data_IF_599991022104
#
_entry.id   IF_599991022104
#
_cell.length_a   1.000
_cell.length_b   1.000
_cell.length_c   1.000
_cell.angle_alpha   90.00
_cell.angle_beta   90.00
_cell.angle_gamma   90.00
#
_symmetry.space_group_name_H-M   'P 1'
#
loop_
_entity.id
_entity.type
_entity.pdbx_description
1 polymer ?
#
# COMPACT_ATOMS: atom_id res chain seq x y z
N UNK A 1 34.58 10.78 40.85
CA UNK A 1 34.21 11.96 39.68
C UNK A 1 34.82 12.09 38.80
N UNK A 2 35.79 11.46 38.37
CA UNK A 2 36.11 11.45 36.55
C UNK A 2 35.96 10.08 35.88
N UNK A 3 35.30 9.13 37.00
CA UNK A 3 34.86 8.14 36.45
C UNK A 3 33.39 7.93 35.64
N UNK A 4 32.39 9.03 36.49
CA UNK A 4 31.27 9.52 36.17
C UNK A 4 31.27 10.16 35.26
N UNK A 5 31.91 11.19 35.13
CA UNK A 5 32.16 12.60 33.70
C UNK A 5 32.43 11.16 33.01
N UNK A 6 33.28 10.13 32.68
CA UNK A 6 33.47 9.47 31.32
C UNK A 6 32.34 8.43 30.98
N UNK A 7 31.71 8.09 32.09
CA UNK A 7 30.51 7.49 31.84
C UNK A 7 29.17 8.30 31.09
N UNK A 8 29.04 9.58 31.92
CA UNK A 8 27.99 10.45 30.92
C UNK A 8 28.67 10.96 29.57
N UNK A 9 29.67 10.81 29.36
CA UNK A 9 30.47 11.41 28.08
C UNK A 9 29.78 10.16 27.06
N UNK A 10 30.09 9.12 27.42
CA UNK A 10 29.70 7.75 26.90
C UNK A 10 28.35 7.35 26.67
N UNK A 11 27.71 8.32 27.13
CA UNK A 11 26.03 7.88 27.04
C UNK A 11 25.20 8.81 26.33
N UNK A 12 26.35 10.20 26.27
CA UNK A 12 25.77 11.14 24.96
C UNK A 12 25.93 10.71 23.89
N UNK A 13 27.13 9.75 23.21
CA UNK A 13 27.43 9.31 21.67
C UNK A 13 26.94 8.48 21.28
N UNK A 14 26.01 7.70 21.78
CA UNK A 14 25.14 6.70 21.25
C UNK A 14 24.46 7.41 19.93
N UNK A 15 24.49 6.87 18.83
CA UNK A 15 24.02 7.65 17.65
C UNK A 15 22.21 6.72 18.06
N UNK A 16 21.22 7.93 18.00
CA UNK A 16 20.12 7.87 17.59
C UNK A 16 19.70 7.20 16.15
N UNK A 17 19.24 6.38 15.89
CA UNK A 17 18.81 5.76 14.58
C UNK A 17 17.98 7.08 14.36
N UNK A 18 17.44 7.91 13.63
CA UNK A 18 16.49 8.96 13.14
C UNK A 18 15.73 7.86 12.06
N UNK A 19 14.71 7.31 12.46
CA UNK A 19 14.41 6.62 11.22
C UNK A 19 13.45 7.91 10.12
N UNK A 20 13.93 8.31 8.98
CA UNK A 20 12.97 9.45 8.59
C UNK A 20 11.90 9.15 7.77
N UNK A 21 10.98 9.87 8.29
CA UNK A 21 9.44 9.28 7.79
C UNK A 21 9.67 10.26 6.03
N UNK A 22 8.67 9.54 5.76
CA UNK A 22 8.75 10.07 4.08
C UNK A 22 7.79 11.97 4.45
N UNK A 23 8.88 12.67 4.37
CA UNK A 23 8.41 14.14 4.41
C UNK A 23 8.08 14.48 2.63
N UNK A 24 6.48 14.67 2.38
CA UNK A 24 6.02 15.06 1.25
C UNK A 24 5.88 16.57 0.86
N UNK A 25 6.91 17.34 0.94
CA UNK A 25 7.61 18.98 0.86
C UNK A 25 6.64 19.13 0.08
N UNK A 26 5.13 19.91 -0.12
CA UNK A 26 4.27 20.00 -0.89
C UNK A 26 4.30 21.82 -1.45
N UNK A 27 5.43 22.32 -0.85
CA UNK A 27 5.91 23.66 -0.87
C UNK A 27 6.46 23.91 -1.83
N UNK A 28 7.44 23.09 -3.41
CA UNK A 28 8.05 23.32 -4.41
C UNK A 28 7.60 22.93 -5.13
N UNK A 29 6.96 24.08 -6.28
CA UNK A 29 6.13 23.52 -7.61
C UNK A 29 6.66 23.16 -8.30
N UNK A 30 8.18 21.79 -8.57
CA UNK A 30 7.65 21.06 -9.21
C UNK A 30 8.32 19.61 -8.44
N UNK A 31 7.22 18.96 -7.32
CA UNK A 31 7.55 17.59 -6.98
C UNK A 31 7.56 16.68 -8.33
N UNK A 32 8.49 15.94 -8.11
CA UNK A 32 8.83 14.58 -9.12
C UNK A 32 7.75 13.70 -8.34
N UNK A 33 6.54 13.29 -8.78
CA UNK A 33 5.43 12.46 -8.14
C UNK A 33 6.29 10.80 -7.57
N UNK A 34 5.51 10.63 -6.43
CA UNK A 34 6.27 9.47 -5.85
C UNK A 34 6.17 7.96 -6.42
N UNK A 35 6.91 7.67 -6.66
CA UNK A 35 6.45 5.70 -7.02
C UNK A 35 6.36 4.95 -6.18
N UNK A 36 4.65 4.75 -6.96
CA UNK A 36 4.32 3.77 -5.65
C UNK A 36 3.90 2.52 -6.89
N UNK A 37 3.78 1.50 -6.03
CA UNK A 37 3.24 0.25 -7.06
C UNK A 37 1.49 -0.30 -6.09
N UNK A 38 0.90 -0.42 -7.06
CA UNK A 38 -0.54 -0.53 -6.85
C UNK A 38 -0.73 -2.15 -7.18
N UNK A 39 -0.51 -3.18 -6.12
CA UNK A 39 -0.57 -4.50 -6.41
C UNK A 39 -1.97 -4.71 -6.65
N UNK A 40 -2.48 -5.91 -7.41
CA UNK A 40 -3.72 -6.43 -7.89
C UNK A 40 -3.97 -6.93 -6.27
N UNK A 41 -5.46 -6.69 -6.16
CA UNK A 41 -6.41 -6.90 -4.36
C UNK A 41 -5.93 -8.57 -4.71
N UNK A 42 -5.79 -9.21 -3.56
CA UNK A 42 -5.95 -10.41 -3.57
C UNK A 42 -7.14 -11.18 -3.59
N UNK A 43 -8.04 -12.08 -4.12
CA UNK A 43 -8.99 -12.65 -3.76
C UNK A 43 -9.33 -13.50 -2.56
N UNK A 44 -10.26 -13.54 -1.65
CA UNK A 44 -10.57 -14.72 -0.69
C UNK A 44 -11.29 -15.48 -1.51
N UNK A 45 -10.69 -17.00 -1.16
CA UNK A 45 -10.73 -17.96 -1.64
C UNK A 45 -12.66 -18.44 -1.95
N UNK A 46 -12.55 -18.52 -0.80
CA UNK A 46 -14.41 -18.44 -0.33
C UNK A 46 -15.35 -17.50 -1.40
N UNK A 47 -14.47 -16.80 -1.57
CA UNK A 47 -15.44 -15.50 -2.37
C UNK A 47 -15.65 -15.51 -3.67
N UNK A 48 -14.43 -16.19 -4.37
CA UNK A 48 -14.56 -16.24 -6.04
C UNK A 48 -15.38 -16.60 -6.64
N UNK A 49 -16.28 -17.43 -6.21
CA UNK A 49 -17.72 -18.00 -6.73
C UNK A 49 -18.53 -17.03 -6.78
N UNK A 50 -18.59 -16.35 -5.53
CA UNK A 50 -19.91 -15.26 -4.46
C UNK A 50 -19.43 -14.26 -6.10
N UNK A 51 -18.21 -14.02 -6.76
CA UNK A 51 -17.58 -12.21 -7.50
C UNK A 51 -18.42 -13.02 -8.93
N UNK A 52 -17.93 -14.51 -9.08
CA UNK A 52 -18.39 -14.62 -10.77
C UNK A 52 -20.12 -14.63 -11.14
N UNK A 53 -20.63 -15.37 -9.57
CA UNK A 53 -22.14 -15.19 -10.06
C UNK A 53 -22.84 -13.85 -9.60
N UNK A 54 -22.28 -12.90 -8.95
CA UNK A 54 -22.76 -11.78 -8.70
C UNK A 54 -22.65 -10.86 -9.37
N UNK A 55 -21.36 -10.15 -9.56
CA UNK A 55 -20.56 -9.43 -10.43
C UNK A 55 -20.35 -10.00 -11.62
N UNK A 56 -20.48 -11.05 -12.27
CA UNK A 56 -20.30 -11.51 -13.56
C UNK A 56 -18.77 -10.97 -13.86
N UNK A 57 -17.95 -11.06 -13.03
CA UNK A 57 -16.21 -10.40 -12.98
C UNK A 57 -15.50 -11.38 -12.08
N UNK A 58 -14.38 -12.16 -13.03
CA UNK A 58 -13.43 -12.93 -12.67
C UNK A 58 -12.57 -12.13 -11.47
N UNK A 59 -12.06 -11.17 -12.23
CA UNK A 59 -11.17 -10.32 -11.63
C UNK A 59 -11.45 -8.85 -10.99
N UNK A 60 -12.02 -9.05 -10.22
CA UNK A 60 -12.42 -7.86 -9.40
C UNK A 60 -11.28 -7.17 -8.60
N UNK A 61 -10.19 -7.71 -8.40
CA UNK A 61 -9.06 -7.16 -7.38
C UNK A 61 -8.17 -6.29 -8.01
N UNK A 62 -8.31 -7.08 -9.44
CA UNK A 62 -7.44 -6.04 -10.58
C UNK A 62 -8.42 -4.82 -10.73
N UNK A 63 -9.64 -5.03 -11.14
CA UNK A 63 -10.04 -3.66 -11.56
C UNK A 63 -10.28 -2.68 -10.32
N UNK A 64 -10.32 -3.14 -9.39
CA UNK A 64 -10.35 -2.35 -8.21
C UNK A 64 -8.91 -1.81 -7.68
N UNK A 65 -7.68 -2.31 -8.26
CA UNK A 65 -6.31 -1.60 -8.08
C UNK A 65 -6.14 -0.93 -9.37
N UNK A 66 -6.53 -0.89 -10.31
CA UNK A 66 -6.83 -0.15 -11.79
C UNK A 66 -7.22 1.21 -11.35
N UNK A 67 -8.67 1.10 -11.05
CA UNK A 67 -9.03 2.33 -10.57
C UNK A 67 -8.24 3.51 -9.24
N UNK A 68 -7.52 2.53 -8.14
CA UNK A 68 -6.82 3.10 -7.37
C UNK A 68 -5.55 3.59 -8.05
N UNK A 69 -4.76 3.13 -9.07
CA UNK A 69 -4.52 3.25 -10.13
C UNK A 69 -4.26 4.81 -10.29
N UNK A 70 -5.34 4.73 -11.34
CA UNK A 70 -6.09 6.44 -12.14
C UNK A 70 -5.83 7.24 -11.09
N UNK A 71 -6.78 6.88 -9.75
CA UNK A 71 -6.90 8.11 -8.64
C UNK A 71 -5.44 8.45 -8.23
N UNK A 72 -4.78 7.72 -8.26
CA UNK A 72 -2.95 8.41 -7.54
C UNK A 72 -2.40 8.80 -8.43
N UNK A 73 -2.38 8.40 -9.84
CA UNK A 73 -2.56 9.26 -10.84
C UNK A 73 -2.83 10.80 -11.18
N UNK A 74 -3.81 10.70 -11.30
CA UNK A 74 -4.68 11.98 -11.30
C UNK A 74 -4.83 13.26 -10.41
N UNK A 75 -4.35 12.47 -8.81
CA UNK A 75 -3.82 13.60 -7.82
C UNK A 75 -2.45 14.13 -8.64
N UNK A 76 -1.56 14.20 -9.25
CA UNK A 76 -0.32 14.20 -9.52
C UNK A 76 0.88 14.26 -8.38
N UNK A 77 0.09 13.34 -7.30
CA UNK A 77 1.31 13.27 -6.10
C UNK A 77 2.50 11.97 -6.37
N UNK A 78 1.39 10.85 -6.92
CA UNK A 78 2.10 9.49 -7.28
C UNK A 78 2.15 9.53 -8.41
N UNK A 79 3.21 8.72 -8.88
CA UNK A 79 3.77 7.87 -9.97
C UNK A 79 3.61 6.19 -10.41
N UNK A 80 2.01 5.92 -10.56
CA UNK A 80 1.95 4.03 -10.49
C UNK A 80 2.93 3.74 -11.10
N UNK A 81 3.38 2.28 -11.03
CA UNK A 81 4.64 2.06 -11.42
C UNK A 81 3.76 0.73 -12.10
N UNK A 82 4.31 0.28 -13.63
CA UNK A 82 4.09 -0.57 -14.16
C UNK A 82 4.13 -1.90 -13.44
N UNK A 83 2.71 -2.60 -13.73
CA UNK A 83 2.43 -3.93 -13.31
C UNK A 83 3.36 -5.04 -13.72
N UNK A 84 3.74 -5.41 -14.76
CA UNK A 84 4.88 -6.73 -15.27
C UNK A 84 6.03 -6.16 -14.76
N UNK A 85 6.63 -5.17 -14.07
CA UNK A 85 7.34 -5.06 -13.02
C UNK A 85 7.77 -5.87 -11.45
N UNK A 86 6.70 -6.47 -11.19
CA UNK A 86 6.46 -6.53 -10.19
C UNK A 86 6.84 -8.14 -9.80
N UNK A 87 7.57 -8.50 -9.25
CA UNK A 87 7.65 -9.98 -8.66
C UNK A 87 7.46 -10.50 -7.71
N UNK A 88 6.66 -10.20 -7.12
CA UNK A 88 5.04 -10.85 -5.88
C UNK A 88 4.20 -10.96 -6.39
N UNK A 89 3.75 -12.04 -6.60
CA UNK A 89 2.09 -12.70 -6.70
C UNK A 89 1.19 -11.86 -5.70
N UNK A 90 0.30 -11.27 -5.98
CA UNK A 90 -0.69 -10.41 -4.72
C UNK A 90 -1.22 -11.16 -3.48
N UNK A 91 -1.44 -12.28 -3.33
CA UNK A 91 -1.78 -13.24 -1.84
C UNK A 91 -0.62 -13.26 -1.11
N UNK A 92 0.81 -13.56 -1.55
CA UNK A 92 2.30 -12.98 -0.91
C UNK A 92 2.77 -11.62 -0.23
N UNK A 93 2.21 -10.73 -1.31
CA UNK A 93 1.91 -9.17 -1.05
C UNK A 93 1.25 -9.06 -0.08
N UNK A 94 0.19 -9.50 0.07
CA UNK A 94 -0.68 -8.94 0.67
C UNK A 94 -0.72 -9.28 2.42
N UNK A 95 -0.15 -10.64 2.46
CA UNK A 95 0.31 -10.98 3.96
C UNK A 95 1.84 -10.33 4.81
N UNK A 96 2.71 -10.33 3.74
CA UNK A 96 3.61 -9.65 4.34
C UNK A 96 4.69 -9.21 3.29
N UNK A 97 4.52 -8.35 2.50
CA UNK A 97 5.78 -8.02 1.48
C UNK A 97 6.83 -7.95 1.57
N UNK A 98 7.86 -8.95 0.80
CA UNK A 98 8.96 -8.73 0.43
C UNK A 98 9.83 -7.29 0.10
N UNK A 99 9.93 -6.09 0.89
CA UNK A 99 10.40 -4.78 0.45
C UNK A 99 11.06 -4.81 -0.42
N UNK A 100 12.28 -5.59 -0.04
CA UNK A 100 13.16 -5.81 -1.12
C UNK A 100 13.07 -6.30 -2.79
N UNK A 101 12.08 -6.71 -2.76
CA UNK A 101 11.67 -6.72 -4.51
C UNK A 101 10.97 -6.01 -5.05
N UNK A 102 10.24 -5.01 -3.79
CA UNK A 102 10.08 -3.81 -4.25
C UNK A 102 10.71 -2.48 -4.42
N UNK A 103 11.53 -2.58 -3.68
CA UNK A 103 12.78 -1.75 -3.81
C UNK A 103 13.60 -1.78 -5.24
N UNK A 104 13.83 -2.90 -5.78
CA UNK A 104 14.48 -3.28 -6.66
C UNK A 104 13.93 -2.27 -8.13
N UNK A 105 12.30 -2.51 -7.96
CA UNK A 105 11.65 -1.62 -9.21
C UNK A 105 11.49 -0.44 -8.68
N UNK A 106 11.95 0.50 -7.31
CA UNK A 106 12.80 2.03 -7.51
C UNK A 106 10.84 1.82 -6.63
N UNK A 107 9.75 1.46 -6.25
CA UNK A 107 9.04 1.48 -5.31
C UNK A 107 8.82 2.54 -3.87
N UNK A 108 8.87 3.52 -3.61
CA UNK A 108 8.83 3.87 -2.29
C UNK A 108 7.60 3.61 -1.80
N UNK A 109 6.47 3.57 -2.17
CA UNK A 109 5.09 3.33 -1.86
C UNK A 109 4.78 1.52 -2.19
N UNK A 110 4.11 1.16 -1.58
CA UNK A 110 3.23 -0.20 -1.89
C UNK A 110 1.73 -0.10 -1.10
N UNK A 111 0.76 -0.19 -2.39
CA UNK A 111 -0.11 -0.03 -1.95
C UNK A 111 -0.45 -2.02 -1.97
N UNK A 112 -1.09 -3.03 -1.09
CA UNK A 112 -1.71 -4.08 -0.93
C UNK A 112 -3.29 -4.46 -0.46
N UNK A 113 -3.73 -5.24 -0.82
CA UNK A 113 -5.14 -5.67 -0.26
C UNK A 113 -5.75 -6.62 -0.54
N UNK A 114 -7.05 -7.02 -0.22
CA UNK A 114 -7.93 -8.36 -0.02
C UNK A 114 -9.58 -7.94 -0.22
N UNK A 115 -9.87 -7.96 -1.17
CA UNK A 115 -11.64 -8.25 -1.68
C UNK A 115 -12.44 -9.50 -0.90
N UNK A 116 -13.10 -9.00 -0.03
CA UNK A 116 -13.85 -10.53 0.40
C UNK A 116 -15.54 -10.47 -0.07
N UNK A 117 -16.38 -11.40 0.06
CA UNK A 117 -17.55 -11.10 0.18
C UNK A 117 -18.27 -12.04 1.13
N UNK A 118 -19.05 -11.02 2.21
CA UNK A 118 -19.76 -11.97 3.51
C UNK A 118 -20.65 -11.32 3.62
N UNK A 119 -21.83 -12.30 4.16
CA UNK A 119 -23.25 -11.26 4.29
C UNK A 119 -23.85 -10.40 3.06
N UNK A 120 -23.61 -10.97 1.61
CA UNK A 120 -23.79 -9.66 1.17
C UNK A 120 -23.72 -8.60 0.65
N UNK A 121 -22.40 -8.13 1.47
CA UNK A 121 -21.60 -6.91 0.91
C UNK A 121 -19.88 -7.57 0.46
N UNK A 122 -19.50 -6.56 -0.11
CA UNK A 122 -18.17 -6.41 -0.38
C UNK A 122 -17.36 -5.72 0.80
N UNK A 123 -16.30 -6.28 0.74
CA UNK A 123 -15.35 -5.59 1.83
C UNK A 123 -13.96 -5.77 1.46
N UNK A 124 -13.46 -4.95 1.39
CA UNK A 124 -12.38 -4.12 0.45
C UNK A 124 -11.66 -3.88 1.43
N UNK A 125 -10.04 -4.50 1.91
CA UNK A 125 -9.56 -4.28 2.59
C UNK A 125 -7.77 -3.93 1.84
N UNK A 126 -7.36 -2.65 2.21
CA UNK A 126 -5.93 -2.23 1.56
C UNK A 126 -4.85 -1.50 2.47
N UNK A 127 -3.82 -1.69 2.33
CA UNK A 127 -2.35 -1.18 3.77
C UNK A 127 -1.62 -0.89 2.44
N UNK A 128 -1.17 0.51 2.98
CA UNK A 128 -0.07 1.74 2.79
C UNK A 128 1.14 0.97 3.36
N UNK A 129 2.00 0.94 2.25
CA UNK A 129 3.11 0.65 3.14
C UNK A 129 4.49 1.32 2.60
N UNK A 130 5.54 1.94 3.62
CA UNK A 130 6.69 2.24 3.49
C UNK A 130 7.94 1.29 2.93
N UNK A 131 7.66 1.48 1.57
CA UNK A 131 8.82 0.13 0.86
C UNK A 131 10.13 0.10 1.49
N UNK A 132 10.54 1.54 1.82
CA UNK A 132 12.39 2.11 2.10
C UNK A 132 12.10 1.82 3.83
N UNK A 133 11.51 1.98 4.48
CA UNK A 133 11.12 2.05 5.78
C UNK A 133 10.74 0.34 6.49
N UNK A 134 10.25 -0.60 5.38
CA UNK A 134 9.65 -1.50 5.84
C UNK A 134 8.34 -1.72 6.58
N UNK A 135 7.50 -0.68 6.82
CA UNK A 135 6.71 0.00 7.89
C UNK A 135 5.03 0.12 7.38
N UNK A 136 4.09 -0.38 7.78
CA UNK A 136 2.79 -0.45 7.67
C UNK A 136 2.17 1.15 8.00
N UNK A 137 2.05 2.09 6.77
CA UNK A 137 1.37 3.42 6.87
C UNK A 137 0.20 3.48 7.99
N UNK A 138 -0.54 3.25 7.04
CA UNK A 138 -2.12 2.56 6.81
C UNK A 138 -3.03 1.48 6.45
N UNK A 139 -3.80 0.71 7.52
CA UNK A 139 -4.40 -0.22 7.27
C UNK A 139 -6.23 0.64 7.57
N UNK A 140 -6.91 0.39 6.13
CA UNK A 140 -7.75 0.94 6.02
C UNK A 140 -9.14 -0.36 5.39
N UNK A 141 -9.90 -0.75 5.93
CA UNK A 141 -10.99 -1.22 4.85
C UNK A 141 -12.56 -0.78 4.84
N UNK A 142 -13.31 -1.10 4.06
CA UNK A 142 -14.57 -0.48 4.23
C UNK A 142 -15.85 -1.60 3.47
N UNK A 143 -16.71 -1.21 3.82
CA UNK A 143 -18.15 -2.12 3.32
C UNK A 143 -19.00 -1.58 2.25
N UNK A 144 -19.26 -2.14 1.00
CA UNK A 144 -20.44 -1.61 0.22
C UNK A 144 -21.19 -2.63 0.09
N UNK A 145 -22.00 -2.39 -0.78
CA UNK A 145 -22.96 -3.23 -1.65
C UNK A 145 -22.41 -3.71 -2.85
N UNK A 146 -22.59 -5.04 -4.03
CA UNK A 146 -21.96 -4.94 -5.18
C UNK A 146 -21.82 -4.11 -6.42
N UNK A 147 -23.26 -3.75 -5.85
CA UNK A 147 -23.82 -3.29 -7.42
C UNK A 147 -22.47 -1.72 -7.28
N UNK A 148 -22.40 -0.82 -6.31
CA UNK A 148 -21.89 0.14 -5.91
C UNK A 148 -20.74 0.27 -5.92
N UNK A 149 -19.52 -0.60 -5.44
CA UNK A 149 -18.25 -0.80 -4.79
C UNK A 149 -17.35 0.48 -5.94
N UNK A 150 -17.75 0.32 -7.10
CA UNK A 150 -17.04 1.58 -7.82
C UNK A 150 -17.54 3.17 -7.12
N UNK A 151 -18.37 3.58 -6.62
CA UNK A 151 -18.77 4.74 -6.33
C UNK A 151 -18.19 4.58 -4.86
N UNK A 152 -17.94 3.52 -4.29
CA UNK A 152 -17.65 3.73 -2.64
C UNK A 152 -16.12 4.08 -2.69
N UNK A 153 -15.55 3.50 -4.24
CA UNK A 153 -13.67 3.29 -4.48
C UNK A 153 -13.42 5.14 -4.87
N UNK A 154 -14.30 5.66 -5.53
CA UNK A 154 -14.17 7.18 -6.27
C UNK A 154 -13.99 8.24 -5.03
N UNK A 155 -14.40 7.96 -3.84
CA UNK A 155 -14.10 9.08 -2.27
C UNK A 155 -13.46 8.39 -1.27
N UNK A 156 -12.48 7.72 -1.27
CA UNK A 156 -11.30 7.12 -0.80
C UNK A 156 -10.02 8.31 -1.62
#
# INVERSE_FOLDING_TARGET
>A
MRIFVKIIIFLILIPSKSFGLIEVDITRGNLDPLPIAVSPLSIDENSKQNFEKILKKKNIGDEISKIIEVNLKTSGLFNPLNKDAFLQAPDIANLKPRFEDWNLIKAQALITGKVSYTDEKLRVEFRLWDVLAGKEMVALAFTTVPTNWRLSLIHI
#
